data_IF_023882404316
#
_entry.id   IF_023882404316
#
_cell.length_a   1.000
_cell.length_b   1.000
_cell.length_c   1.000
_cell.angle_alpha   90.00
_cell.angle_beta   90.00
_cell.angle_gamma   90.00
#
_symmetry.space_group_name_H-M   'P 1'
#
loop_
_entity.id
_entity.type
_entity.pdbx_description
1 polymer ?
#
# COMPACT_ATOMS: atom_id res chain seq x y z
N UNK A 1 10.71 -5.89 -3.48
CA UNK A 1 11.14 -4.50 -3.00
C UNK A 1 10.08 -3.37 -3.03
N UNK A 2 9.67 -3.59 -4.05
CA UNK A 2 8.28 -2.34 -4.01
C UNK A 2 7.31 -2.71 -3.38
N UNK A 3 6.80 -3.77 -2.96
CA UNK A 3 5.87 -4.46 -1.95
C UNK A 3 5.60 -4.01 -0.68
N UNK A 4 6.81 -4.19 -0.40
CA UNK A 4 7.21 -3.65 1.15
C UNK A 4 7.46 -2.27 1.77
N UNK A 5 7.67 -1.66 -0.03
CA UNK A 5 7.39 -0.39 0.47
C UNK A 5 6.29 0.54 0.10
N UNK A 6 5.21 -0.56 -0.11
CA UNK A 6 3.92 0.12 0.06
C UNK A 6 3.21 0.11 0.58
N UNK A 7 3.51 -1.46 1.50
CA UNK A 7 3.73 -1.33 3.36
C UNK A 7 3.96 -0.07 4.18
N UNK A 8 4.94 0.18 3.67
CA UNK A 8 5.83 1.24 4.80
C UNK A 8 4.76 2.43 4.25
N UNK A 9 4.90 2.50 2.98
CA UNK A 9 4.33 4.09 2.92
C UNK A 9 2.56 4.22 3.21
N UNK A 10 1.75 3.18 3.79
CA UNK A 10 0.65 3.24 3.94
C UNK A 10 0.67 3.06 4.89
N UNK A 11 1.59 2.43 6.21
CA UNK A 11 1.55 2.68 7.75
C UNK A 11 1.99 3.91 8.30
N UNK A 12 2.85 4.40 7.65
CA UNK A 12 3.32 6.18 7.90
C UNK A 12 2.56 7.03 7.47
N UNK A 13 0.90 6.76 6.25
CA UNK A 13 0.28 7.41 6.47
C UNK A 13 -0.95 7.32 7.40
N UNK A 14 -0.98 6.74 7.34
CA UNK A 14 -1.98 6.38 9.18
C UNK A 14 -1.64 6.90 10.11
N UNK A 15 0.26 6.79 10.49
CA UNK A 15 0.23 7.82 11.22
C UNK A 15 0.44 9.27 11.27
N UNK A 16 -0.19 9.76 10.31
CA UNK A 16 -0.37 11.05 9.68
C UNK A 16 1.08 12.21 9.31
N UNK A 17 2.16 11.16 9.16
CA UNK A 17 3.84 11.17 8.97
C UNK A 17 3.99 11.96 7.01
N UNK A 18 2.89 10.95 6.16
CA UNK A 18 3.29 11.31 5.15
C UNK A 18 1.54 11.49 4.54
N UNK A 19 1.67 12.35 3.70
CA UNK A 19 0.18 11.94 2.31
C UNK A 19 0.58 11.25 1.07
N UNK A 20 -0.12 10.51 0.58
CA UNK A 20 0.17 9.89 -0.31
C UNK A 20 -1.09 10.19 -1.64
N UNK A 21 -0.65 11.06 -2.37
CA UNK A 21 -1.78 11.49 -3.64
C UNK A 21 -0.98 10.25 -4.89
N UNK A 22 -2.27 10.00 -5.03
CA UNK A 22 -2.40 9.56 -6.69
C UNK A 22 -2.50 10.52 -8.23
N UNK A 23 -1.86 11.36 -8.66
CA UNK A 23 -2.15 12.51 -9.54
C UNK A 23 -2.56 11.51 -11.08
N UNK A 24 -3.24 12.47 -11.46
CA UNK A 24 -3.69 12.32 -12.71
C UNK A 24 -4.06 13.10 -13.62
N UNK A 25 -3.93 12.75 -15.66
CA UNK A 25 -4.18 13.74 -16.29
C UNK A 25 -5.66 14.09 -16.84
N UNK A 26 -5.97 14.72 -15.95
CA UNK A 26 -7.62 15.20 -16.07
C UNK A 26 -8.07 15.28 -17.12
N UNK A 27 -7.32 16.00 -17.99
CA UNK A 27 -7.86 16.69 -19.49
C UNK A 27 -8.36 15.32 -20.31
N UNK A 28 -7.95 14.43 -20.45
CA UNK A 28 -7.92 13.58 -21.31
C UNK A 28 -9.39 12.30 -20.74
N UNK A 29 -9.43 12.14 -19.56
CA UNK A 29 -10.60 12.17 -18.47
C UNK A 29 -11.79 12.69 -18.91
N UNK A 30 -11.77 14.00 -18.94
CA UNK A 30 -12.92 15.18 -19.32
C UNK A 30 -13.04 14.62 -20.78
N UNK A 31 -12.56 14.74 -21.58
CA UNK A 31 -12.47 14.64 -22.91
C UNK A 31 -13.26 13.14 -23.38
N UNK A 32 -12.85 12.16 -22.62
CA UNK A 32 -13.22 10.70 -22.14
C UNK A 32 -14.75 10.54 -21.91
N UNK A 33 -14.87 11.29 -20.58
CA UNK A 33 -16.01 11.23 -20.72
C UNK A 33 -16.83 12.35 -21.70
N UNK A 34 -16.86 13.33 -21.44
CA UNK A 34 -18.10 14.32 -22.46
C UNK A 34 -17.97 13.55 -23.93
N UNK A 35 -17.58 12.72 -24.54
CA UNK A 35 -17.29 11.83 -25.54
C UNK A 35 -18.84 10.73 -25.91
N UNK A 36 -18.66 10.28 -24.36
CA UNK A 36 -19.26 9.12 -23.96
C UNK A 36 -21.10 9.39 -23.58
N UNK A 37 -20.86 10.98 -22.87
CA UNK A 37 -22.09 11.23 -21.85
C UNK A 37 -22.67 12.73 -22.98
N UNK A 38 -22.06 13.46 -23.46
CA UNK A 38 -22.93 14.10 -24.19
C UNK A 38 -22.72 13.72 -26.09
N UNK A 39 -24.29 13.66 -26.42
CA UNK A 39 -24.57 13.35 -27.72
C UNK A 39 -25.29 14.95 -28.50
N UNK A 40 -25.24 16.15 -27.60
CA UNK A 40 -26.14 17.11 -28.34
C UNK A 40 -25.22 18.04 -29.17
N UNK A 41 -25.59 18.83 -29.85
CA UNK A 41 -25.16 19.95 -30.52
C UNK A 41 -25.50 20.99 -30.10
N UNK A 42 -26.23 21.44 -29.29
CA UNK A 42 -26.51 22.87 -28.54
C UNK A 42 -25.76 23.22 -27.44
N UNK A 43 -24.94 24.02 -27.57
CA UNK A 43 -23.93 24.86 -27.01
C UNK A 43 -24.14 24.87 -25.62
N UNK A 44 -25.48 25.41 -24.85
CA UNK A 44 -26.05 25.29 -23.40
C UNK A 44 -25.92 23.80 -22.63
N UNK A 45 -26.43 22.93 -23.39
CA UNK A 45 -26.35 21.75 -23.04
C UNK A 45 -24.75 20.90 -23.03
N UNK A 46 -24.25 21.11 -24.00
CA UNK A 46 -22.46 21.20 -23.53
C UNK A 46 -22.10 21.66 -22.40
N UNK A 47 -21.94 22.68 -22.72
CA UNK A 47 -21.44 23.72 -21.29
C UNK A 47 -22.39 22.94 -19.90
N UNK A 48 -23.20 22.57 -19.72
CA UNK A 48 -23.93 22.37 -18.46
C UNK A 48 -23.15 20.46 -18.32
N UNK A 49 -23.08 19.98 -19.39
CA UNK A 49 -22.76 18.68 -19.14
C UNK A 49 -21.63 18.67 -18.77
N UNK A 50 -20.32 19.41 -19.39
CA UNK A 50 -18.84 20.08 -18.64
C UNK A 50 -18.75 19.98 -17.29
N UNK A 51 -19.59 20.89 -17.09
CA UNK A 51 -19.77 21.28 -15.66
C UNK A 51 -19.92 20.23 -14.53
N UNK A 52 -20.97 19.45 -14.71
CA UNK A 52 -21.07 18.27 -14.44
C UNK A 52 -20.38 17.47 -14.41
N UNK A 53 -20.01 16.33 -15.24
CA UNK A 53 -18.93 15.61 -15.68
C UNK A 53 -17.93 16.13 -14.33
N UNK A 54 -17.23 17.04 -14.79
CA UNK A 54 -16.20 17.76 -14.10
C UNK A 54 -16.39 17.94 -12.23
N UNK A 55 -17.91 18.31 -11.61
CA UNK A 55 -17.76 18.19 -10.35
C UNK A 55 -18.52 16.22 -9.59
N UNK A 56 -18.83 15.96 -10.68
CA UNK A 56 -19.22 14.72 -10.39
C UNK A 56 -18.24 13.78 -10.74
N UNK A 57 -16.91 13.93 -11.49
CA UNK A 57 -15.72 13.38 -11.67
C UNK A 57 -14.42 13.56 -10.40
N UNK A 58 -14.42 14.83 -9.74
CA UNK A 58 -13.92 15.24 -8.62
C UNK A 58 -14.04 14.97 -7.32
N UNK A 59 -15.40 15.20 -6.83
CA UNK A 59 -15.97 14.94 -6.02
C UNK A 59 -16.38 13.48 -5.22
N UNK A 60 -16.65 12.12 -6.56
CA UNK A 60 -17.42 11.76 -6.21
C UNK A 60 -16.64 10.09 -7.38
N UNK A 61 -16.24 10.18 -8.27
CA UNK A 61 -15.81 9.44 -9.13
C UNK A 61 -13.93 9.47 -8.54
N UNK A 62 -13.63 10.18 -8.95
CA UNK A 62 -12.40 10.12 -8.69
C UNK A 62 -12.06 9.52 -6.87
N UNK A 63 -12.74 10.28 -5.71
CA UNK A 63 -12.66 9.54 -4.83
C UNK A 63 -12.71 8.44 -4.96
N UNK A 64 -13.93 7.71 -5.12
CA UNK A 64 -14.49 6.37 -5.01
C UNK A 64 -12.94 5.30 -5.87
N UNK A 65 -12.79 5.49 -7.27
CA UNK A 65 -11.95 5.01 -7.67
C UNK A 65 -10.48 4.99 -6.95
N UNK A 66 -9.63 5.89 -6.68
CA UNK A 66 -8.23 5.77 -5.99
C UNK A 66 -8.71 5.30 -4.97
N UNK A 67 -9.84 5.26 -4.21
CA UNK A 67 -9.94 4.23 -2.53
C UNK A 67 -9.96 3.01 -2.75
N UNK A 68 -10.38 2.61 -4.16
CA UNK A 68 -10.82 1.07 -4.90
C UNK A 68 -9.16 0.47 -5.20
N UNK A 69 -8.10 1.13 -5.67
CA UNK A 69 -6.93 1.06 -6.28
C UNK A 69 -5.93 1.02 -4.93
N UNK A 70 -6.33 1.77 -4.06
CA UNK A 70 -5.08 2.20 -3.15
C UNK A 70 -5.42 0.60 -2.13
N UNK A 71 -7.07 0.17 -1.57
CA UNK A 71 -7.45 -1.15 -0.75
C UNK A 71 -6.48 -1.90 -1.35
N UNK A 72 -6.85 -2.41 -2.98
CA UNK A 72 -6.27 -3.70 -3.70
C UNK A 72 -4.96 -3.88 -3.85
N UNK A 73 -4.27 -2.30 -4.18
CA UNK A 73 -2.57 -2.46 -3.79
C UNK A 73 -2.36 -2.34 -2.40
N UNK A 74 -2.76 -2.04 -1.55
CA UNK A 74 -2.75 -2.53 0.23
C UNK A 74 -2.42 -4.25 0.34
N UNK A 75 -3.72 -4.65 -0.04
CA UNK A 75 -4.20 -5.49 -0.04
C UNK A 75 -3.11 -6.88 -1.08
N UNK A 76 -2.85 -6.27 -1.75
CA UNK A 76 -1.62 -7.53 -3.08
C UNK A 76 -0.26 -7.33 -1.87
N UNK A 77 0.30 -6.11 -1.27
CA UNK A 77 1.13 -6.05 -0.51
C UNK A 77 1.40 -6.65 0.27
N UNK A 78 -0.07 -6.77 1.49
CA UNK A 78 -0.09 -7.61 2.69
C UNK A 78 0.23 -9.27 2.14
N UNK A 79 -0.92 -9.20 1.27
CA UNK A 79 -0.85 -11.36 1.02
C UNK A 79 0.72 -10.79 0.54
N UNK A 80 2.06 -10.62 -0.27
CA UNK A 80 3.39 -10.71 -0.88
C UNK A 80 4.04 -10.56 0.42
N UNK A 81 3.57 -9.78 1.61
CA UNK A 81 4.29 -9.27 2.92
C UNK A 81 4.21 -11.12 3.97
N UNK A 82 2.95 -11.45 3.88
CA UNK A 82 3.03 -12.46 4.67
C UNK A 82 3.60 -13.44 4.10
N UNK A 83 3.93 -13.85 2.75
CA UNK A 83 4.55 -15.08 1.68
C UNK A 83 6.13 -15.11 2.41
N UNK A 84 6.51 -13.77 1.96
CA UNK A 84 7.55 -13.25 2.76
C UNK A 84 7.94 -14.23 4.58
N UNK A 85 7.45 -13.28 5.46
CA UNK A 85 7.54 -13.98 6.45
C UNK A 85 7.50 -15.07 6.88
N UNK A 86 6.23 -16.18 5.99
CA UNK A 86 6.31 -17.39 6.31
C UNK A 86 7.85 -18.18 5.38
N UNK A 87 7.67 -18.05 4.55
CA UNK A 87 9.33 -18.35 4.41
C UNK A 87 10.26 -18.03 4.97
N UNK A 88 10.47 -17.09 5.56
CA UNK A 88 11.67 -17.03 6.35
C UNK A 88 11.56 -17.23 7.60
N UNK A 89 10.45 -17.46 8.41
CA UNK A 89 9.85 -18.50 9.47
C UNK A 89 10.16 -19.91 9.31
N UNK A 90 9.80 -20.59 7.90
CA UNK A 90 9.83 -21.50 7.61
C UNK A 90 11.59 -22.39 7.51
N UNK A 91 12.19 -21.44 6.98
CA UNK A 91 14.04 -21.89 6.99
C UNK A 91 14.19 -21.28 8.51
N UNK A 92 14.32 -20.56 9.46
CA UNK A 92 14.54 -20.91 10.38
C UNK A 92 14.25 -22.05 11.40
N UNK A 93 12.95 -22.08 11.06
CA UNK A 93 12.22 -23.68 11.69
C UNK A 93 12.68 -24.84 11.47
N UNK A 94 13.46 -24.97 9.98
CA UNK A 94 13.92 -25.81 9.38
C UNK A 94 15.38 -25.94 9.58
N UNK A 95 16.02 -25.01 10.28
CA UNK A 95 17.50 -24.92 9.76
C UNK A 95 18.22 -26.28 10.69
N UNK A 96 19.57 -26.51 10.22
CA UNK A 96 19.81 -28.16 11.06
C UNK A 96 20.28 -27.59 12.27
N UNK A 97 19.64 -28.35 13.26
CA UNK A 97 20.24 -28.39 14.70
C UNK A 97 21.92 -28.12 15.04
N UNK A 98 21.98 -27.14 15.83
CA UNK A 98 23.68 -27.43 16.27
C UNK A 98 24.14 -28.53 17.31
N UNK A 99 23.20 -29.81 17.65
CA UNK A 99 23.53 -30.80 18.10
C UNK A 99 23.46 -30.76 19.58
N UNK A 100 23.94 -31.64 20.09
CA UNK A 100 24.13 -31.35 21.70
C UNK A 100 25.14 -31.49 22.26
N UNK A 101 25.79 -29.90 22.38
CA UNK A 101 26.49 -29.23 22.75
C UNK A 101 26.83 -28.47 24.16
N UNK A 102 27.16 -28.19 24.99
CA UNK A 102 27.33 -27.41 25.53
C UNK A 102 26.71 -25.67 25.32
N UNK A 103 26.24 -25.22 25.73
CA UNK A 103 25.82 -23.32 24.75
C UNK A 103 25.65 -22.45 25.53
N UNK A 104 26.16 -21.57 25.38
CA UNK A 104 25.67 -19.96 26.15
C UNK A 104 25.10 -19.29 25.22
N UNK A 105 23.86 -19.04 25.62
CA UNK A 105 22.93 -18.16 24.83
C UNK A 105 23.32 -16.38 25.25
N UNK A 106 23.63 -15.74 24.38
CA UNK A 106 23.58 -14.74 24.49
C UNK A 106 22.53 -13.03 23.95
N UNK A 107 21.82 -12.78 24.83
CA UNK A 107 20.83 -11.12 24.56
C UNK A 107 21.27 -10.37 24.47
N UNK A 108 21.86 -9.80 23.11
CA UNK A 108 22.68 -8.54 23.77
C UNK A 108 21.87 -6.97 24.20
N UNK A 109 22.08 -6.13 24.85
CA UNK A 109 21.70 -5.23 25.25
C UNK A 109 22.14 -4.37 25.93
N UNK A 110 22.06 -2.79 25.08
CA UNK A 110 22.87 -1.98 25.42
C UNK A 110 22.85 -0.94 26.85
N UNK A 111 21.68 -0.86 27.47
CA UNK A 111 21.03 0.04 28.59
C UNK A 111 20.79 -0.99 29.86
N UNK A 112 20.67 -1.95 29.07
CA UNK A 112 20.34 -2.98 30.72
C UNK A 112 21.47 -4.15 30.87
N UNK A 113 22.97 -4.15 30.08
CA UNK A 113 23.87 -5.07 29.42
C UNK A 113 23.45 -6.20 28.98
N UNK A 114 24.38 -7.50 28.37
CA UNK A 114 23.84 -8.40 28.01
C UNK A 114 22.93 -9.44 29.05
N UNK A 115 22.00 -10.51 28.50
CA UNK A 115 22.12 -11.17 29.37
C UNK A 115 22.33 -13.00 28.88
N UNK A 116 22.55 -13.32 29.65
CA UNK A 116 23.38 -14.75 29.71
C UNK A 116 22.98 -16.09 30.17
N UNK A 117 23.30 -17.36 29.52
CA UNK A 117 22.33 -18.32 29.93
C UNK A 117 23.29 -19.41 29.51
N UNK A 118 23.51 -20.35 29.90
CA UNK A 118 24.39 -21.18 29.84
C UNK A 118 23.50 -22.59 30.03
N UNK A 119 23.75 -23.47 28.85
CA UNK A 119 22.41 -24.90 29.24
C UNK A 119 24.02 -25.98 28.23
N UNK A 120 23.56 -27.19 29.34
CA UNK A 120 25.06 -28.05 29.05
C UNK A 120 23.84 -29.00 28.46
#
# INVERSE_FOLDING_TARGET
MKDALTNAKSAIENEEIIKLNVDFENNDIYKFLNNKITNSQQADLIEFYEKLIKDSFNRLMEISIVGEIRLEKKKEADEKSIQVFESNLRQILLSPPAGMKPTIGIDPGFRTGCKIAVVN
#
